data_IF_660581307510
#
_entry.id   IF_660581307510
#
_cell.length_a   1.000
_cell.length_b   1.000
_cell.length_c   1.000
_cell.angle_alpha   90.00
_cell.angle_beta   90.00
_cell.angle_gamma   90.00
#
_symmetry.space_group_name_H-M   'P 1'
#
loop_
_entity.id
_entity.type
_entity.pdbx_description
1 polymer ?
#
# COMPACT_ATOMS: atom_id res chain seq x y z
N UNK A 1 -5.01 16.02 7.20
CA UNK A 1 -4.98 14.44 5.91
C UNK A 1 -4.33 13.63 6.43
N UNK A 2 -5.19 12.33 6.59
CA UNK A 2 -4.96 11.17 7.26
C UNK A 2 -3.33 10.72 6.91
N UNK A 3 -3.05 11.10 6.09
CA UNK A 3 -1.40 10.66 5.77
C UNK A 3 -0.53 11.23 6.47
N UNK A 4 -0.54 12.38 6.96
CA UNK A 4 0.32 13.83 7.28
C UNK A 4 0.81 13.23 8.14
N UNK A 5 0.51 12.01 8.83
CA UNK A 5 1.30 11.85 10.50
C UNK A 5 2.74 10.91 9.22
N UNK A 6 2.80 10.55 8.47
CA UNK A 6 3.61 10.12 7.96
C UNK A 6 5.05 10.32 7.84
N UNK A 7 6.10 9.74 8.69
CA UNK A 7 7.54 10.41 8.42
C UNK A 7 8.85 9.61 8.32
N UNK A 8 8.55 9.02 6.53
CA UNK A 8 9.38 8.18 5.99
C UNK A 8 11.14 8.93 6.23
N UNK A 9 11.88 8.24 6.05
CA UNK A 9 13.56 9.10 5.99
C UNK A 9 14.48 8.63 7.67
N UNK A 10 13.24 8.64 8.57
CA UNK A 10 13.64 9.29 10.23
C UNK A 10 14.23 7.29 10.68
N UNK A 11 13.73 6.66 10.28
CA UNK A 11 14.30 5.05 10.32
C UNK A 11 14.28 4.38 9.13
N UNK A 12 14.44 5.16 8.07
CA UNK A 12 14.24 4.12 6.84
C UNK A 12 12.81 4.49 6.01
N UNK A 13 12.85 3.51 4.62
CA UNK A 13 11.53 3.92 4.09
C UNK A 13 10.01 3.00 5.07
N UNK A 14 9.16 3.07 4.91
CA UNK A 14 7.63 2.95 5.70
C UNK A 14 7.16 1.75 4.59
N UNK A 15 7.14 0.41 5.31
CA UNK A 15 5.95 -0.38 5.11
C UNK A 15 4.37 0.09 5.46
N UNK A 16 3.61 -0.49 4.56
CA UNK A 16 2.02 -0.31 4.87
C UNK A 16 0.88 -1.24 4.49
N UNK A 17 0.16 -1.35 4.97
CA UNK A 17 -0.93 -1.97 4.66
C UNK A 17 -2.39 -1.35 4.69
N UNK A 18 -2.93 -1.63 3.70
CA UNK A 18 -4.15 -0.93 3.25
C UNK A 18 -5.33 -2.17 3.51
N UNK A 19 -6.17 -2.22 4.22
CA UNK A 19 -6.50 -3.21 4.70
C UNK A 19 -8.70 -2.96 4.46
N UNK A 20 -9.42 -3.93 3.71
CA UNK A 20 -10.39 -3.38 2.67
C UNK A 20 -10.02 -2.37 1.78
N UNK A 21 -8.41 -2.19 1.30
CA UNK A 21 -8.58 -1.27 0.41
C UNK A 21 -7.90 -1.31 -1.28
N UNK A 22 -9.03 -2.25 -1.77
CA UNK A 22 -8.77 -3.09 -2.85
C UNK A 22 -8.61 -2.11 -3.98
N UNK A 23 -9.70 -0.50 -4.16
CA UNK A 23 -8.90 -0.21 -5.36
C UNK A 23 -7.78 0.74 -5.04
N UNK A 24 -7.45 0.60 -4.04
CA UNK A 24 -6.07 1.54 -3.43
C UNK A 24 -6.05 3.27 -3.36
N UNK A 25 -7.56 3.13 -3.32
CA UNK A 25 -7.11 5.19 -3.02
C UNK A 25 -6.05 6.00 -2.21
N UNK A 26 -6.53 4.86 -1.42
CA UNK A 26 -5.66 5.31 0.21
C UNK A 26 -3.90 4.73 -0.02
N UNK A 27 -3.67 3.93 -0.42
CA UNK A 27 -2.43 3.48 -1.00
C UNK A 27 -1.68 4.27 -1.95
N UNK A 28 -2.14 4.91 -2.89
CA UNK A 28 -2.22 5.66 -3.81
C UNK A 28 -1.48 6.97 -3.29
N UNK A 29 -2.54 7.70 -2.06
CA UNK A 29 -2.49 8.94 -1.22
C UNK A 29 -1.33 8.55 -0.48
N UNK A 30 -1.31 7.48 0.16
CA UNK A 30 0.40 6.98 1.04
C UNK A 30 1.75 7.20 0.15
N UNK A 31 1.29 6.99 -1.18
CA UNK A 31 2.26 6.45 -1.86
C UNK A 31 3.20 8.20 -2.15
N UNK A 32 1.90 8.89 -3.14
CA UNK A 32 2.05 10.49 -3.06
C UNK A 32 2.72 11.53 -2.67
N UNK A 33 2.06 10.97 -0.96
CA UNK A 33 2.74 12.08 -0.18
C UNK A 33 3.99 11.30 0.04
N UNK A 34 4.40 10.76 0.66
CA UNK A 34 5.56 10.06 0.64
C UNK A 34 6.75 10.85 -0.20
N UNK A 35 6.29 10.21 -1.74
CA UNK A 35 7.14 10.69 -2.69
C UNK A 35 7.42 12.41 -2.25
N UNK A 36 6.07 13.00 -2.50
CA UNK A 36 5.79 14.73 -2.92
C UNK A 36 6.61 15.48 -1.89
N UNK A 37 6.39 14.57 -0.11
CA UNK A 37 7.40 15.46 0.64
C UNK A 37 8.34 15.18 1.22
N UNK A 38 8.71 13.64 1.46
CA UNK A 38 9.94 13.25 1.50
C UNK A 38 10.94 12.44 0.59
N UNK A 39 10.52 12.66 -0.51
CA UNK A 39 11.43 12.30 -1.73
C UNK A 39 11.46 10.48 -1.88
N UNK A 40 10.69 10.49 -0.78
CA UNK A 40 10.94 8.85 -0.88
C UNK A 40 10.01 8.27 -1.64
N UNK A 41 10.98 6.53 -2.34
CA UNK A 41 10.66 6.03 -3.34
C UNK A 41 10.78 4.56 -3.22
N UNK A 42 10.91 4.72 -1.47
CA UNK A 42 11.18 3.04 -1.30
C UNK A 42 10.05 2.50 -0.53
N UNK A 43 8.91 3.54 0.23
CA UNK A 43 7.71 3.17 0.47
C UNK A 43 7.48 2.55 -0.22
N UNK A 44 6.73 1.39 0.43
CA UNK A 44 5.92 0.08 0.04
C UNK A 44 4.31 -0.22 1.09
N UNK A 45 3.25 -0.09 -0.19
CA UNK A 45 1.70 -0.58 0.10
C UNK A 45 1.24 -1.92 -0.11
N UNK A 46 1.34 -2.88 1.10
CA UNK A 46 0.20 -4.19 0.68
C UNK A 46 -1.28 -3.58 0.68
N UNK A 47 -1.98 -3.80 -0.60
CA UNK A 47 -3.02 -3.39 -0.94
C UNK A 47 -4.10 -4.56 -0.66
N UNK A 48 -4.90 -4.94 0.49
CA UNK A 48 -5.85 -6.12 0.69
C UNK A 48 -6.74 -6.13 0.85
N UNK A 49 -7.76 -6.88 0.12
CA UNK A 49 -9.04 -7.17 0.43
C UNK A 49 -9.20 -8.07 0.07
N UNK A 50 -11.04 -8.54 0.22
CA UNK A 50 -11.51 -9.87 -0.10
C UNK A 50 -11.83 -10.18 -1.18
N UNK A 51 -12.49 -9.16 -1.57
CA UNK A 51 -13.35 -8.90 -3.12
C UNK A 51 -12.32 -8.92 -3.89
N UNK A 52 -11.76 -9.93 -4.86
CA UNK A 52 -11.33 -9.86 -5.97
C UNK A 52 -11.44 -8.74 -6.94
N UNK A 53 -12.80 -8.53 -7.17
CA UNK A 53 -13.78 -7.61 -8.01
C UNK A 53 -12.71 -5.97 -7.44
N UNK A 54 -12.67 -5.98 -6.41
CA UNK A 54 -12.69 -4.39 -6.14
C UNK A 54 -10.79 -4.29 -6.10
N UNK A 55 -9.44 -5.71 -6.01
CA UNK A 55 -8.65 -5.81 -6.12
C UNK A 55 -7.87 -5.61 -7.97
N UNK A 56 -9.42 -5.59 -8.49
CA UNK A 56 -8.93 -5.30 -9.86
C UNK A 56 -9.15 -4.30 -10.62
N UNK A 57 -10.09 -4.02 -9.84
CA UNK A 57 -10.10 -2.11 -10.10
C UNK A 57 -9.18 -1.29 -9.78
N UNK A 58 -8.63 -1.68 -8.51
CA UNK A 58 -7.40 -1.30 -7.67
C UNK A 58 -6.22 -1.18 -9.05
N UNK A 59 -5.44 -2.89 -9.61
CA UNK A 59 -4.77 -3.02 -10.57
C UNK A 59 -5.04 -2.04 -11.42
N UNK A 60 -6.01 -1.59 -12.54
CA UNK A 60 -6.37 -1.16 -12.74
C UNK A 60 -6.62 -0.10 -13.22
N UNK A 61 -6.55 0.95 -11.73
CA UNK A 61 -6.18 2.31 -11.40
C UNK A 61 -4.76 2.46 -11.51
N UNK A 62 -3.90 1.20 -11.11
CA UNK A 62 -2.50 1.19 -10.78
C UNK A 62 -1.53 1.49 -11.98
N UNK A 63 -2.13 0.77 -13.19
CA UNK A 63 -1.74 0.89 -14.20
C UNK A 63 -1.58 1.86 -14.97
N UNK A 64 -2.48 3.39 -14.49
CA UNK A 64 -2.62 4.60 -14.68
C UNK A 64 -1.91 5.53 -14.50
N UNK A 65 -0.59 4.39 -13.41
CA UNK A 65 0.26 5.64 -12.38
C UNK A 65 1.39 5.39 -12.59
N UNK A 66 2.37 6.19 -12.29
CA UNK A 66 3.82 5.65 -11.81
C UNK A 66 3.78 4.28 -11.26
N UNK A 67 3.73 3.55 -9.97
CA UNK A 67 3.42 2.52 -9.33
C UNK A 67 2.85 1.68 -10.12
N UNK A 68 3.00 1.33 -11.38
CA UNK A 68 2.67 0.02 -12.30
C UNK A 68 4.05 -0.39 -12.20
N UNK A 69 3.73 -1.69 -11.72
CA UNK A 69 4.92 -2.72 -11.74
C UNK A 69 6.17 -2.14 -11.17
N UNK A 70 5.91 -1.65 -9.93
CA UNK A 70 7.31 -1.26 -8.95
C UNK A 70 7.28 -2.09 -8.07
N UNK A 71 7.81 -2.61 -7.42
CA UNK A 71 8.13 -2.97 -6.24
C UNK A 71 7.36 -2.19 -4.91
N UNK A 72 7.17 -1.01 -4.90
CA UNK A 72 6.23 -0.34 -4.18
C UNK A 72 5.11 -0.96 -3.60
N UNK A 73 3.65 -1.51 -4.50
CA UNK A 73 2.91 -1.98 -4.55
C UNK A 73 2.48 -2.86 -4.70
N UNK A 74 2.39 -4.30 -3.69
CA UNK A 74 1.45 -5.85 -4.08
C UNK A 74 -0.25 -5.16 -3.84
N UNK A 75 -0.37 -6.50 -4.33
CA UNK A 75 -1.88 -6.83 -4.30
C UNK A 75 -1.89 -7.85 -3.89
N UNK A 76 -2.97 -8.33 -2.39
CA UNK A 76 -3.38 -9.45 -2.27
C UNK A 76 -4.90 -9.63 -1.55
N UNK A 77 -5.32 -10.76 -2.55
CA UNK A 77 -6.61 -11.11 -1.68
C UNK A 77 -7.11 -11.85 -0.49
N UNK A 78 -7.27 -11.12 0.34
CA UNK A 78 -6.94 -12.03 1.95
C UNK A 78 -8.28 -11.21 2.75
N UNK A 79 -8.64 -12.02 3.91
CA UNK A 79 -9.80 -11.61 4.73
C UNK A 79 -8.82 -10.74 5.63
N UNK A 80 -9.59 -9.72 6.59
CA UNK A 80 -9.05 -8.77 6.87
C UNK A 80 -8.95 -9.23 8.52
N UNK A 81 -9.63 -9.90 9.07
CA UNK A 81 -10.16 -10.30 10.41
C UNK A 81 -9.22 -12.16 10.48
N UNK A 82 -8.02 -12.20 9.28
CA UNK A 82 -7.73 -13.69 9.26
C UNK A 82 -6.17 -13.21 8.64
N UNK A 83 -5.26 -12.11 8.51
CA UNK A 83 -4.06 -12.42 8.11
C UNK A 83 -3.11 -12.73 8.75
N UNK A 84 -2.25 -13.96 7.92
CA UNK A 84 -2.10 -14.92 8.29
C UNK A 84 -0.25 -14.60 7.91
N UNK A 85 0.41 -14.85 9.59
CA UNK A 85 2.12 -14.16 9.53
C UNK A 85 2.49 -15.21 8.65
N UNK A 86 2.24 -16.30 7.89
CA UNK A 86 3.35 -16.64 6.93
C UNK A 86 3.58 -15.33 5.53
N UNK A 87 2.23 -14.56 5.31
CA UNK A 87 1.87 -13.44 4.41
C UNK A 87 2.51 -12.25 4.89
N UNK A 88 1.66 -12.13 6.04
CA UNK A 88 1.67 -10.63 6.67
C UNK A 88 2.72 -10.60 7.89
N UNK A 89 3.87 -10.70 7.62
CA UNK A 89 4.81 -10.91 9.26
C UNK A 89 4.54 -9.98 10.08
N UNK A 90 4.53 -10.61 11.64
CA UNK A 90 4.05 -9.94 12.16
C UNK A 90 5.21 -8.27 13.12
N UNK A 91 5.42 -7.16 13.25
CA UNK A 91 6.17 -6.45 13.04
C UNK A 91 6.82 -5.96 12.13
N UNK A 92 6.39 -6.24 11.04
CA UNK A 92 7.02 -5.83 9.95
C UNK A 92 6.42 -4.29 9.16
N UNK A 93 4.76 -4.07 10.22
CA UNK A 93 4.63 -2.50 9.59
C UNK A 93 4.58 -1.37 10.25
#
# INVERSE_FOLDING_TARGET
DFVSALRPGRKGPIRCIDVAGGTGDIALRILDHVREKHADRETTVDIVDINAQMLREGFRRFKKTMYHNTPQVSFHEANAQELVPSQFKDGSY
#
